data_IF_684576050303
#
_entry.id   IF_684576050303
#
_cell.length_a   1.000
_cell.length_b   1.000
_cell.length_c   1.000
_cell.angle_alpha   90.00
_cell.angle_beta   90.00
_cell.angle_gamma   90.00
#
_symmetry.space_group_name_H-M   'P 1'
#
loop_
_entity.id
_entity.type
_entity.pdbx_description
1 polymer ?
#
# COMPACT_ATOMS: atom_id res chain seq x y z
N UNK A 1 -16.89 -5.25 25.25
CA UNK A 1 -16.64 -5.36 23.68
C UNK A 1 -15.22 -6.86 24.28
N UNK A 2 -15.41 -7.51 24.06
CA UNK A 2 -14.30 -8.57 23.75
C UNK A 2 -13.26 -7.52 23.20
N UNK A 3 -11.89 -7.65 24.06
CA UNK A 3 -10.84 -6.48 23.34
C UNK A 3 -10.11 -7.52 22.78
N UNK A 4 -9.93 -9.03 23.07
CA UNK A 4 -9.47 -10.59 21.90
C UNK A 4 -9.85 -10.11 20.52
N UNK A 5 -11.23 -10.11 20.52
CA UNK A 5 -11.91 -9.99 19.12
C UNK A 5 -11.62 -8.95 17.99
N UNK A 6 -11.71 -7.14 19.00
CA UNK A 6 -11.80 -6.19 18.32
C UNK A 6 -9.84 -6.35 17.41
N UNK A 7 -8.67 -6.86 18.66
CA UNK A 7 -7.22 -7.26 17.83
C UNK A 7 -7.30 -8.26 17.07
N UNK A 8 -8.20 -9.20 16.79
CA UNK A 8 -8.01 -10.29 16.07
C UNK A 8 -8.75 -9.13 14.74
N UNK A 9 -9.62 -8.89 15.06
CA UNK A 9 -10.20 -8.08 13.52
C UNK A 9 -9.51 -7.16 12.76
N UNK A 10 -8.63 -6.38 13.43
CA UNK A 10 -7.49 -5.33 13.13
C UNK A 10 -6.38 -6.18 12.48
N UNK A 11 -5.72 -7.01 12.65
CA UNK A 11 -4.90 -7.90 12.27
C UNK A 11 -5.63 -8.23 10.66
N UNK A 12 -7.14 -8.98 10.80
CA UNK A 12 -7.32 -9.34 9.44
C UNK A 12 -7.13 -8.25 8.53
N UNK A 13 -8.03 -7.14 9.20
CA UNK A 13 -7.90 -5.99 7.92
C UNK A 13 -6.60 -5.15 7.52
N UNK A 14 -5.38 -5.24 8.62
CA UNK A 14 -4.41 -4.91 8.27
C UNK A 14 -3.74 -6.32 6.93
N UNK A 15 -4.03 -6.98 7.03
CA UNK A 15 -3.77 -7.90 5.96
C UNK A 15 -4.20 -7.86 4.87
N UNK A 16 -5.65 -7.37 5.06
CA UNK A 16 -6.50 -8.01 3.79
C UNK A 16 -6.44 -6.16 3.38
N UNK A 17 -6.14 -5.24 3.76
CA UNK A 17 -5.38 -3.82 3.10
C UNK A 17 -3.91 -4.36 2.13
N UNK A 18 -3.26 -4.87 3.04
CA UNK A 18 -2.12 -5.49 2.32
C UNK A 18 -2.45 -6.24 0.87
N UNK A 19 -3.17 -6.80 0.64
CA UNK A 19 -3.71 -7.94 -0.29
C UNK A 19 -4.45 -6.28 -1.38
N UNK A 20 -4.71 -5.84 -0.77
CA UNK A 20 -6.20 -4.87 -1.33
C UNK A 20 -4.86 -4.02 -2.68
N UNK A 21 -3.52 -3.36 -1.48
CA UNK A 21 -2.98 -2.76 -1.94
C UNK A 21 -1.92 -3.17 -3.19
N UNK A 22 -1.80 -5.27 -3.14
CA UNK A 22 -0.58 -5.38 -4.05
C UNK A 22 -1.57 -5.34 -5.45
N UNK A 23 -3.01 -6.08 -5.59
CA UNK A 23 -4.13 -5.60 -5.94
C UNK A 23 -3.90 -4.71 -7.30
N UNK A 24 -4.29 -3.44 -6.37
CA UNK A 24 -4.07 -2.45 -7.09
C UNK A 24 -3.21 -1.95 -7.64
N UNK A 25 -2.10 -2.71 -7.02
CA UNK A 25 -0.69 -2.05 -8.18
C UNK A 25 -0.21 -2.96 -9.24
N UNK A 26 -0.96 -3.82 -9.01
CA UNK A 26 -0.77 -5.11 -10.31
C UNK A 26 -2.13 -4.59 -10.92
N UNK A 27 -2.68 -3.75 -10.74
CA UNK A 27 -3.71 -3.03 -11.89
C UNK A 27 -3.13 -1.88 -12.54
N UNK A 28 -2.80 -1.41 -11.90
CA UNK A 28 -2.20 -0.08 -12.17
C UNK A 28 -0.85 -0.01 -13.41
N UNK A 29 -0.12 -1.21 -12.47
CA UNK A 29 1.15 -1.56 -14.02
C UNK A 29 0.45 -2.18 -15.48
N UNK A 30 -0.44 -2.62 -15.09
CA UNK A 30 -1.26 -3.22 -16.23
C UNK A 30 -2.09 -2.28 -17.43
N UNK A 31 -2.66 -1.25 -16.29
CA UNK A 31 -3.02 -0.13 -17.20
C UNK A 31 -2.01 0.96 -17.55
N UNK A 32 -0.55 0.79 -17.25
CA UNK A 32 0.39 1.90 -17.61
C UNK A 32 0.85 1.08 -19.24
N UNK A 33 0.92 -0.70 -19.02
CA UNK A 33 1.25 -1.40 -20.32
C UNK A 33 0.80 -1.07 -21.32
N UNK A 34 -0.62 -1.64 -21.15
CA UNK A 34 -1.94 -1.37 -21.70
C UNK A 34 -1.72 0.04 -23.03
N UNK A 35 -1.84 1.04 -22.12
CA UNK A 35 -1.20 2.23 -22.40
C UNK A 35 -0.78 2.73 -23.14
N UNK A 36 0.89 1.97 -23.05
CA UNK A 36 2.34 2.35 -23.74
C UNK A 36 2.37 1.73 -24.74
N UNK A 37 1.66 0.21 -24.75
CA UNK A 37 1.07 -0.76 -26.05
C UNK A 37 0.69 0.74 -27.23
N UNK A 38 -0.26 1.17 -26.90
CA UNK A 38 -1.27 2.01 -27.99
C UNK A 38 -0.25 2.69 -28.67
N UNK A 39 1.64 2.92 -28.34
CA UNK A 39 1.70 4.17 -28.62
C UNK A 39 2.89 3.42 -29.94
N UNK A 40 2.75 1.93 -30.07
CA UNK A 40 4.15 1.22 -30.80
C UNK A 40 3.46 1.03 -31.47
N UNK A 41 2.46 1.29 -32.23
CA UNK A 41 2.18 0.53 -33.33
C UNK A 41 2.10 1.50 -34.46
N UNK A 42 2.14 2.84 -34.20
CA UNK A 42 2.15 4.10 -35.31
C UNK A 42 3.57 4.03 -35.95
N UNK A 43 3.40 3.25 -37.55
CA UNK A 43 4.50 4.18 -38.32
C UNK A 43 4.54 5.54 -38.17
N UNK A 44 5.71 6.85 -37.88
CA UNK A 44 5.77 7.89 -37.96
C UNK A 44 6.17 8.12 -39.55
N UNK A 45 4.90 8.48 -40.12
CA UNK A 45 4.86 9.60 -41.19
C UNK A 45 4.09 10.50 -40.94
N UNK A 46 5.28 11.98 -41.26
CA UNK A 46 5.07 13.10 -40.43
C UNK A 46 4.33 14.26 -41.41
N UNK A 47 3.81 13.64 -42.48
CA UNK A 47 3.64 14.87 -43.04
C UNK A 47 2.44 15.00 -44.03
N UNK A 48 1.54 14.60 -42.94
CA UNK A 48 0.30 14.91 -43.35
C UNK A 48 -0.79 15.36 -41.90
N UNK A 49 -1.81 16.39 -42.06
CA UNK A 49 -3.17 16.76 -41.40
C UNK A 49 -4.12 15.89 -40.76
N UNK A 50 -3.78 14.78 -41.68
CA UNK A 50 -4.45 13.55 -41.28
C UNK A 50 -3.79 12.39 -40.31
N UNK A 51 -2.66 12.87 -40.32
CA UNK A 51 -1.64 11.82 -39.44
C UNK A 51 -1.65 12.62 -38.23
N UNK A 52 -2.06 13.52 -37.82
CA UNK A 52 -1.94 14.30 -36.29
C UNK A 52 -3.45 13.52 -35.93
N UNK A 53 -4.70 13.74 -36.30
CA UNK A 53 -6.05 13.54 -35.75
C UNK A 53 -5.96 11.82 -35.58
N UNK A 54 -4.99 10.86 -36.45
CA UNK A 54 -4.99 9.66 -36.43
C UNK A 54 -4.21 9.09 -35.02
N UNK A 55 -3.34 10.16 -34.73
CA UNK A 55 -2.02 10.19 -33.15
C UNK A 55 -3.02 10.33 -31.79
N UNK A 56 -4.40 11.29 -31.93
CA UNK A 56 -4.97 11.71 -30.98
C UNK A 56 -5.32 11.19 -29.89
N UNK A 57 -6.15 9.54 -30.56
CA UNK A 57 -6.52 8.45 -29.72
C UNK A 57 -5.01 7.74 -28.85
N UNK A 58 -4.56 7.99 -29.03
CA UNK A 58 -3.00 7.26 -29.16
C UNK A 58 -2.16 8.05 -28.16
N UNK A 59 -2.19 9.38 -27.95
CA UNK A 59 -1.46 10.15 -27.19
C UNK A 59 -2.27 10.45 -25.99
N UNK A 60 -3.66 10.24 -26.31
CA UNK A 60 -4.51 10.08 -25.62
C UNK A 60 -4.90 8.62 -24.71
N UNK A 61 -4.65 7.70 -24.76
CA UNK A 61 -4.32 6.25 -24.03
C UNK A 61 -3.21 6.05 -23.26
N UNK A 62 -1.86 6.87 -24.16
CA UNK A 62 -0.87 6.98 -23.45
C UNK A 62 -0.78 7.73 -21.78
N UNK A 63 -0.98 8.96 -22.19
CA UNK A 63 -1.20 9.60 -20.98
C UNK A 63 -2.33 9.45 -20.14
N UNK A 64 -3.36 8.60 -20.59
CA UNK A 64 -4.33 8.35 -19.31
C UNK A 64 -3.80 7.00 -18.78
N UNK A 65 -3.11 5.97 -19.43
CA UNK A 65 -2.09 5.13 -18.94
C UNK A 65 -1.00 5.82 -17.87
N UNK A 66 -0.35 6.82 -18.23
CA UNK A 66 0.51 7.05 -17.17
C UNK A 66 -0.17 8.14 -15.74
N UNK A 67 -1.49 8.41 -15.86
CA UNK A 67 -2.19 9.12 -15.55
C UNK A 67 -2.74 7.94 -14.01
N UNK A 68 -3.27 6.97 -14.60
CA UNK A 68 -3.88 5.66 -13.74
C UNK A 68 -3.00 5.17 -13.00
N UNK A 69 -1.61 4.81 -13.83
CA UNK A 69 -0.33 4.21 -13.39
C UNK A 69 0.03 5.08 -11.64
N UNK A 70 0.16 6.47 -12.17
CA UNK A 70 0.87 7.84 -10.59
C UNK A 70 -0.40 7.72 -10.01
N UNK A 71 -1.85 7.68 -9.92
CA UNK A 71 -2.99 7.86 -9.28
C UNK A 71 -2.89 6.34 -8.16
N UNK A 72 -2.57 5.14 -8.79
CA UNK A 72 -2.47 3.34 -8.61
C UNK A 72 -1.54 3.43 -7.70
N UNK A 73 -0.27 4.26 -7.76
CA UNK A 73 0.81 4.19 -7.14
C UNK A 73 0.71 4.70 -5.94
N UNK A 74 0.07 6.14 -6.13
CA UNK A 74 -0.69 7.08 -4.73
C UNK A 74 -1.43 6.25 -3.99
N UNK A 75 -2.33 5.70 -4.37
CA UNK A 75 -3.19 4.83 -3.59
C UNK A 75 -2.78 3.39 -2.61
N UNK A 76 -1.18 2.85 -3.50
CA UNK A 76 -0.82 1.87 -3.05
C UNK A 76 -0.17 1.79 -1.70
N UNK A 77 0.72 3.34 -2.12
CA UNK A 77 1.46 3.85 -0.83
C UNK A 77 0.48 4.45 0.20
N UNK A 78 -0.58 4.86 0.18
CA UNK A 78 -1.67 4.72 1.42
C UNK A 78 -2.45 3.76 1.61
N UNK A 79 -2.31 2.56 1.05
CA UNK A 79 -3.04 1.07 1.63
C UNK A 79 -2.00 0.60 2.33
N UNK A 80 -0.88 0.46 1.79
CA UNK A 80 0.29 -0.18 2.71
C UNK A 80 0.64 0.91 3.96
N UNK A 81 0.71 1.97 3.77
CA UNK A 81 0.46 2.79 5.29
C UNK A 81 -0.28 2.76 5.96
N UNK A 82 -1.45 2.81 5.70
CA UNK A 82 -2.46 2.53 6.21
C UNK A 82 -2.80 1.02 7.63
N UNK A 83 -1.78 0.12 6.47
CA UNK A 83 -2.14 -1.29 6.64
C UNK A 83 -0.89 -1.44 7.66
N UNK A 84 0.11 -0.55 7.59
CA UNK A 84 1.23 -0.80 9.11
C UNK A 84 1.22 0.60 9.51
N UNK A 85 0.44 1.41 9.93
CA UNK A 85 -0.27 1.79 10.64
C UNK A 85 -1.10 0.91 11.85
N UNK A 86 -1.94 0.11 11.35
CA UNK A 86 -2.59 -0.48 12.11
C UNK A 86 -1.57 -1.47 12.98
N UNK A 87 -0.26 -2.15 11.95
CA UNK A 87 0.67 -2.63 12.89
C UNK A 87 1.32 -2.05 14.22
N UNK A 88 1.68 -0.86 13.82
CA UNK A 88 2.32 0.02 14.74
C UNK A 88 1.08 0.18 16.10
N UNK A 89 -0.27 0.66 15.46
CA UNK A 89 -0.82 0.91 16.53
C UNK A 89 -1.03 -0.49 17.34
N UNK A 90 -1.32 -1.74 16.81
CA UNK A 90 -1.75 -2.94 17.69
C UNK A 90 -0.43 -3.12 18.85
N UNK A 91 0.87 -2.83 17.99
CA UNK A 91 1.98 -3.44 18.77
C UNK A 91 2.81 -2.23 20.11
N UNK A 92 1.88 -0.87 19.93
CA UNK A 92 2.21 -0.29 20.93
C UNK A 92 0.94 0.06 22.25
N UNK A 93 -0.25 -0.91 21.69
CA UNK A 93 -1.39 -1.29 22.97
C UNK A 93 -0.89 -3.02 23.29
N UNK A 94 0.05 -3.69 22.60
CA UNK A 94 0.63 -5.05 23.34
C UNK A 94 1.58 -4.65 24.48
N UNK A 95 2.04 -3.95 23.67
CA UNK A 95 3.63 -3.25 24.59
C UNK A 95 2.78 -2.52 26.07
N UNK A 96 2.40 -1.64 25.96
CA UNK A 96 1.37 -0.37 27.00
C UNK A 96 0.66 -2.10 28.10
N UNK A 97 0.54 -2.64 27.41
CA UNK A 97 -0.60 -4.09 28.63
C UNK A 97 0.78 -4.64 28.62
N UNK A 98 1.73 -5.27 28.17
CA UNK A 98 2.40 -6.35 28.81
C UNK A 98 3.01 -5.60 30.23
N UNK A 99 3.44 -3.88 30.46
CA UNK A 99 4.16 -3.45 31.27
C UNK A 99 2.79 -3.02 32.38
N UNK A 100 1.61 -2.87 32.07
CA UNK A 100 0.50 -2.96 32.80
C UNK A 100 0.08 -3.61 33.97
N UNK A 101 0.54 -4.62 33.47
CA UNK A 101 0.48 -6.19 34.62
C UNK A 101 1.64 -6.41 35.46
N UNK A 102 0.65 -6.95 36.26
CA UNK A 102 1.17 -7.39 37.94
C UNK A 102 2.81 -7.59 38.12
N UNK A 103 2.79 -9.25 36.91
CA UNK A 103 3.79 -9.72 36.74
C UNK A 103 5.40 -9.33 36.03
N UNK A 104 5.30 -7.76 35.60
CA UNK A 104 6.63 -6.76 35.48
C UNK A 104 6.96 -6.25 36.96
N UNK A 105 6.04 -6.27 37.49
CA UNK A 105 6.33 -5.83 39.02
C UNK A 105 7.32 -6.62 39.88
N UNK A 106 6.49 -8.05 39.83
CA UNK A 106 7.45 -8.93 40.42
C UNK A 106 8.41 -9.69 39.79
N UNK A 107 8.66 -9.46 38.69
CA UNK A 107 10.19 -10.11 37.86
C UNK A 107 11.34 -8.50 38.18
N UNK A 108 10.90 -7.62 38.32
CA UNK A 108 11.89 -6.70 38.94
C UNK A 108 12.20 -6.59 40.34
N UNK A 109 11.53 -7.31 41.36
CA UNK A 109 12.06 -7.25 42.32
C UNK A 109 12.54 -8.70 42.72
N UNK A 110 13.16 -9.38 41.79
CA UNK A 110 13.70 -10.68 41.83
C UNK A 110 15.13 -10.39 41.35
N UNK A 111 15.62 -8.99 41.10
CA UNK A 111 17.21 -8.60 40.54
C UNK A 111 17.50 -8.49 42.33
N UNK A 112 18.61 -9.37 42.61
CA UNK A 112 19.25 -9.17 43.96
C UNK A 112 19.77 -8.32 43.62
N UNK A 113 19.20 -6.87 44.65
CA UNK A 113 20.66 -5.63 44.51
C UNK A 113 22.15 -5.96 45.15
N UNK A 114 23.03 -6.37 44.46
CA UNK A 114 24.06 -6.68 45.10
C UNK A 114 25.11 -7.98 44.14
N UNK A 115 25.09 -7.17 43.17
CA UNK A 115 27.05 -7.53 42.70
C UNK A 115 27.28 -6.40 42.47
N UNK A 116 28.37 -6.11 43.19
CA UNK A 116 29.84 -5.08 43.52
C UNK A 116 30.55 -5.30 42.08
#
# INVERSE_FOLDING_TARGET
MDVSRSVRRLQSISVGLRWVAWIVLVVAVIAAITGAQAISFVPVDVDSVSSILARLPILGGATTGILVFLAGLVQWVVLLALAEGIQVFLAIEENTRSISTPKAAAANEKTPAGVA
#
